data_IF_871440582107
#
_entry.id   IF_871440582107
#
_cell.length_a   1.000
_cell.length_b   1.000
_cell.length_c   1.000
_cell.angle_alpha   90.00
_cell.angle_beta   90.00
_cell.angle_gamma   90.00
#
_symmetry.space_group_name_H-M   'P 1'
#
loop_
_entity.id
_entity.type
_entity.pdbx_description
1 polymer ?
#
# COMPACT_ATOMS: atom_id res chain seq x y z
N UNK A 1 -0.91 -38.92 13.30
CA UNK A 1 -1.12 -37.42 12.43
C UNK A 1 -1.35 -37.68 11.31
N UNK A 2 -2.90 -37.28 11.77
CA UNK A 2 -4.25 -37.19 10.94
C UNK A 2 -3.55 -35.99 9.83
N UNK A 3 -3.00 -36.57 8.45
CA UNK A 3 -3.03 -35.32 7.22
C UNK A 3 -3.99 -34.95 6.95
N UNK A 4 -4.81 -33.91 7.01
CA UNK A 4 -6.12 -33.63 6.04
C UNK A 4 -5.26 -33.09 4.98
N UNK A 5 -5.03 -33.83 3.70
CA UNK A 5 -4.33 -32.84 2.81
C UNK A 5 -5.67 -32.46 1.28
N UNK A 6 -6.17 -31.66 2.03
CA UNK A 6 -7.42 -30.97 0.98
C UNK A 6 -6.39 -30.06 -0.01
N UNK A 7 -6.63 -30.68 -1.51
CA UNK A 7 -5.39 -29.96 -2.36
C UNK A 7 -7.12 -28.67 -3.21
N UNK A 8 -6.44 -27.91 -3.39
CA UNK A 8 -6.94 -26.85 -3.71
C UNK A 8 -6.08 -25.94 -5.28
N UNK A 9 -6.56 -25.60 -6.45
CA UNK A 9 -6.15 -24.89 -7.49
C UNK A 9 -5.44 -23.39 -6.84
N UNK A 10 -4.08 -23.26 -6.97
CA UNK A 10 -3.95 -22.01 -7.10
C UNK A 10 -3.38 -21.54 -8.46
N UNK A 11 -3.69 -21.88 -9.41
CA UNK A 11 -3.13 -21.47 -10.88
C UNK A 11 -4.02 -20.31 -11.12
N UNK A 12 -4.93 -19.29 -10.77
CA UNK A 12 -4.84 -18.50 -11.34
C UNK A 12 -5.01 -17.86 -12.88
N UNK A 13 -3.82 -17.27 -13.08
CA UNK A 13 -4.12 -16.59 -14.94
C UNK A 13 -2.93 -17.15 -15.36
N UNK A 14 -1.97 -18.30 -14.46
CA UNK A 14 -0.96 -19.27 -15.02
C UNK A 14 -1.23 -20.24 -16.26
N UNK A 15 -1.09 -20.03 -17.56
CA UNK A 15 -1.77 -20.81 -18.63
C UNK A 15 -1.52 -22.23 -18.26
N UNK A 16 -1.82 -23.16 -19.33
CA UNK A 16 -1.46 -24.45 -19.46
C UNK A 16 -0.09 -24.66 -20.00
N UNK A 17 0.96 -24.95 -18.85
CA UNK A 17 2.01 -25.32 -19.44
C UNK A 17 3.01 -26.10 -18.72
N UNK A 18 3.98 -27.18 -18.57
CA UNK A 18 4.63 -27.58 -17.83
C UNK A 18 5.33 -27.05 -16.87
N UNK A 19 5.30 -26.58 -15.49
CA UNK A 19 6.15 -26.13 -14.35
C UNK A 19 7.37 -26.58 -14.20
N UNK A 20 8.38 -26.63 -14.51
CA UNK A 20 9.87 -27.06 -14.81
C UNK A 20 10.58 -26.95 -13.21
N UNK A 21 10.03 -25.76 -12.39
CA UNK A 21 10.49 -25.31 -11.00
C UNK A 21 9.99 -24.69 -10.21
N UNK A 22 9.67 -24.79 -9.15
CA UNK A 22 9.01 -23.40 -8.03
C UNK A 22 10.27 -23.29 -6.76
N UNK A 23 10.03 -21.83 -6.49
CA UNK A 23 10.69 -21.29 -5.52
C UNK A 23 9.70 -20.27 -4.91
N UNK A 24 9.50 -21.39 -3.73
CA UNK A 24 8.75 -19.81 -1.96
C UNK A 24 9.92 -19.43 -1.49
N UNK A 25 9.80 -17.90 -1.61
CA UNK A 25 10.32 -17.21 -0.58
C UNK A 25 9.43 -16.70 0.25
N UNK A 26 9.59 -16.06 1.19
CA UNK A 26 9.36 -15.81 2.38
C UNK A 26 8.32 -14.87 2.17
N UNK A 27 7.76 -14.07 1.06
CA UNK A 27 6.69 -13.17 0.36
C UNK A 27 6.10 -13.55 -1.05
N UNK A 28 6.75 -14.08 -1.66
CA UNK A 28 6.53 -14.62 -3.16
C UNK A 28 6.84 -15.65 -4.05
N UNK A 29 5.99 -16.90 -4.15
CA UNK A 29 5.86 -17.66 -5.10
C UNK A 29 6.42 -17.28 -6.29
N UNK A 30 7.98 -17.81 -6.97
CA UNK A 30 8.37 -17.57 -8.64
C UNK A 30 8.36 -19.14 -9.10
N UNK A 31 7.47 -19.48 -9.85
CA UNK A 31 7.36 -20.55 -11.00
C UNK A 31 8.10 -20.04 -12.16
N UNK A 32 8.61 -21.19 -12.45
CA UNK A 32 9.95 -21.32 -13.43
C UNK A 32 9.00 -22.58 -14.68
N UNK A 33 8.60 -22.02 -15.73
CA UNK A 33 7.69 -22.65 -17.01
C UNK A 33 8.95 -22.94 -17.99
N UNK A 34 8.54 -24.03 -18.19
CA UNK A 34 9.22 -24.86 -19.86
C UNK A 34 8.49 -24.18 -21.06
N UNK A 35 9.37 -22.98 -21.76
CA UNK A 35 8.99 -22.70 -22.56
C UNK A 35 8.23 -21.03 -22.25
N UNK A 36 7.38 -20.64 -21.37
CA UNK A 36 6.53 -19.84 -21.41
C UNK A 36 6.80 -18.72 -20.19
N UNK A 37 8.36 -18.63 -20.30
CA UNK A 37 9.04 -17.45 -18.77
C UNK A 37 8.79 -18.12 -17.81
N UNK A 38 9.49 -16.85 -16.64
CA UNK A 38 8.97 -17.26 -15.28
C UNK A 38 7.55 -16.46 -15.04
N UNK A 39 6.59 -16.58 -13.70
CA UNK A 39 5.59 -16.16 -13.11
C UNK A 39 5.91 -15.80 -12.08
N UNK A 40 5.79 -14.74 -11.46
CA UNK A 40 5.49 -14.57 -9.85
C UNK A 40 4.36 -13.91 -9.31
N UNK A 41 4.04 -14.85 -8.26
CA UNK A 41 3.07 -14.36 -7.31
C UNK A 41 3.22 -13.68 -6.02
N UNK A 42 3.28 -12.44 -6.56
CA UNK A 42 3.72 -11.22 -5.01
C UNK A 42 3.12 -11.47 -4.06
N UNK A 43 3.11 -11.82 -2.77
CA UNK A 43 2.41 -11.69 -1.85
C UNK A 43 1.48 -12.82 -1.07
N UNK A 44 2.72 -14.06 -0.74
CA UNK A 44 1.35 -15.17 -0.92
C UNK A 44 1.06 -14.91 0.75
N UNK A 45 0.62 -14.10 1.82
CA UNK A 45 0.25 -14.02 2.52
C UNK A 45 -1.46 -13.57 3.05
N UNK A 46 -2.04 -13.88 2.09
CA UNK A 46 -3.59 -14.46 1.77
C UNK A 46 -3.35 -16.07 1.76
N UNK A 47 -3.03 -16.78 1.15
CA UNK A 47 -2.79 -17.59 0.97
C UNK A 47 -2.31 -18.31 2.19
N UNK A 48 -1.06 -17.91 2.91
CA UNK A 48 -0.68 -18.64 3.96
C UNK A 48 -1.55 -18.57 5.20
N UNK A 49 -2.37 -17.35 5.17
CA UNK A 49 -2.99 -17.29 6.77
C UNK A 49 -4.80 -18.08 5.99
N UNK A 50 -4.91 -18.42 4.70
CA UNK A 50 -6.26 -19.44 4.95
C UNK A 50 -6.54 -20.14 5.91
N UNK A 51 -5.63 -21.27 6.54
CA UNK A 51 -5.74 -21.68 7.67
C UNK A 51 -6.08 -21.30 8.58
N UNK A 52 -5.56 -20.10 8.96
CA UNK A 52 -5.72 -19.36 10.05
C UNK A 52 -7.40 -18.86 10.64
N UNK A 53 -8.42 -19.50 9.26
CA UNK A 53 -9.33 -18.99 9.41
C UNK A 53 -9.89 -17.26 9.10
N UNK A 54 -10.47 -17.09 7.97
CA UNK A 54 -11.18 -16.08 7.31
C UNK A 54 -12.16 -15.46 8.20
N UNK A 55 -12.04 -13.87 8.92
CA UNK A 55 -12.86 -13.95 9.80
C UNK A 55 -14.36 -13.31 8.81
N UNK A 56 -15.86 -13.91 9.49
CA UNK A 56 -17.14 -13.56 8.63
C UNK A 56 -16.96 -12.02 8.65
N UNK A 57 -17.38 -11.75 7.92
CA UNK A 57 -17.85 -9.77 7.70
C UNK A 57 -16.48 -9.04 6.81
N UNK A 58 -15.41 -8.57 7.33
CA UNK A 58 -14.10 -7.92 7.34
C UNK A 58 -12.80 -8.94 7.69
N UNK A 59 -12.42 -9.33 6.81
CA UNK A 59 -11.08 -9.50 7.50
C UNK A 59 -9.50 -8.60 6.32
N UNK A 60 -9.03 -8.40 6.89
CA UNK A 60 -7.84 -7.70 6.73
C UNK A 60 -6.11 -8.57 7.17
N UNK A 61 -5.61 -9.17 6.06
CA UNK A 61 -4.34 -10.27 6.45
C UNK A 61 -3.21 -9.09 6.75
N UNK A 62 -2.58 -10.04 7.62
CA UNK A 62 -1.44 -8.92 8.33
C UNK A 62 -0.19 -8.51 6.81
N UNK A 63 -0.09 -7.13 7.25
CA UNK A 63 0.31 -6.76 5.88
C UNK A 63 2.14 -6.99 5.77
N UNK A 64 2.78 -6.73 4.48
CA UNK A 64 4.10 -6.97 4.84
C UNK A 64 4.94 -5.37 4.60
N UNK A 65 6.25 -5.35 5.17
CA UNK A 65 6.53 -4.21 5.60
C UNK A 65 6.65 -3.77 3.86
N UNK A 66 6.86 -2.43 3.65
CA UNK A 66 6.66 -1.51 3.05
C UNK A 66 7.96 -1.25 2.59
N UNK A 67 9.04 -0.71 1.05
CA UNK A 67 10.31 -0.08 1.43
C UNK A 67 9.73 0.92 1.08
N UNK A 68 10.55 2.10 1.11
CA UNK A 68 10.21 3.80 0.88
C UNK A 68 11.53 3.91 -0.47
N UNK A 69 10.45 4.10 -1.65
CA UNK A 69 11.23 4.72 -2.70
C UNK A 69 10.58 4.40 -3.86
N UNK A 70 10.31 2.55 -4.35
CA UNK A 70 10.08 1.85 -5.17
C UNK A 70 8.54 1.19 -5.12
N UNK A 71 8.53 1.11 -3.64
CA UNK A 71 7.47 -0.01 -3.42
C UNK A 71 6.60 0.81 -2.70
N UNK A 72 4.89 0.34 -2.81
CA UNK A 72 3.61 0.51 -2.38
C UNK A 72 3.58 -0.46 -1.32
N UNK A 73 2.74 0.32 -0.15
CA UNK A 73 2.21 -0.33 0.86
C UNK A 73 1.30 -1.50 0.26
N UNK A 74 1.18 -2.57 0.09
CA UNK A 74 -0.08 -3.30 0.09
C UNK A 74 -0.62 -4.06 0.93
N UNK A 75 -1.88 -3.89 0.95
CA UNK A 75 -3.23 -4.63 2.11
C UNK A 75 -4.13 -5.08 1.18
N UNK A 76 -4.19 -6.83 1.78
CA UNK A 76 -4.75 -7.55 1.13
C UNK A 76 -6.13 -7.78 2.28
N UNK A 77 -7.72 -7.65 1.27
CA UNK A 77 -8.49 -7.58 2.65
C UNK A 77 -9.94 -8.53 2.51
N UNK A 78 -10.21 -9.19 2.92
CA UNK A 78 -11.62 -10.07 2.32
C UNK A 78 -12.61 -9.24 3.04
N UNK A 79 -13.72 -9.89 1.93
CA UNK A 79 -15.39 -8.72 2.10
C UNK A 79 -15.73 -10.09 2.04
N UNK A 80 -16.73 -10.54 2.75
CA UNK A 80 -18.47 -11.30 2.14
C UNK A 80 -19.10 -10.79 1.51
N UNK A 81 -19.10 -9.53 1.61
CA UNK A 81 -20.50 -9.08 1.22
C UNK A 81 -20.08 -7.32 0.39
N UNK A 82 -20.52 -6.81 -0.72
CA UNK A 82 -20.11 -5.71 -1.62
C UNK A 82 -20.78 -4.70 -0.40
N UNK A 83 -19.38 -3.74 0.17
CA UNK A 83 -19.71 -2.94 1.44
C UNK A 83 -19.89 -1.45 0.77
N UNK A 84 -20.73 -0.46 0.71
CA UNK A 84 -20.85 0.86 0.27
C UNK A 84 -20.14 2.01 0.92
N UNK A 85 -19.51 1.37 2.34
CA UNK A 85 -19.39 2.45 3.28
C UNK A 85 -17.77 1.62 3.99
N UNK A 86 -17.08 1.41 2.85
CA UNK A 86 -15.51 0.56 3.41
C UNK A 86 -14.69 2.15 3.24
N UNK A 87 -14.09 2.24 4.39
CA UNK A 87 -13.02 3.51 4.73
C UNK A 87 -11.58 2.49 4.96
N UNK A 88 -10.65 3.00 4.34
CA UNK A 88 -9.14 2.34 4.79
C UNK A 88 -8.79 3.93 5.40
N UNK A 89 -7.95 3.88 6.93
CA UNK A 89 -7.01 4.63 7.43
C UNK A 89 -5.87 4.27 7.56
N UNK A 90 -5.04 4.91 7.40
CA UNK A 90 -3.43 5.08 7.85
C UNK A 90 -2.97 5.90 8.99
N UNK A 91 -2.09 5.37 9.88
CA UNK A 91 -2.52 5.81 11.42
C UNK A 91 -0.70 5.90 11.42
N UNK A 92 -0.09 6.51 12.01
CA UNK A 92 1.43 6.55 12.62
C UNK A 92 1.60 5.67 13.75
N UNK A 93 2.59 5.80 14.14
CA UNK A 93 2.90 4.83 15.73
C UNK A 93 2.12 5.55 16.57
N UNK A 94 1.58 7.02 16.57
CA UNK A 94 1.49 8.05 18.03
C UNK A 94 -0.28 7.56 17.27
N UNK A 95 -0.47 6.61 16.70
CA UNK A 95 -2.22 6.52 16.34
C UNK A 95 -2.34 7.90 15.56
N UNK A 96 -1.78 8.87 15.01
CA UNK A 96 -2.04 10.36 13.98
C UNK A 96 -2.61 10.06 13.05
N UNK A 97 -4.02 10.50 12.38
CA UNK A 97 -4.48 9.90 10.77
C UNK A 97 -3.33 10.71 10.03
N UNK A 98 -2.65 9.63 9.15
CA UNK A 98 -1.55 10.16 7.93
C UNK A 98 -2.55 10.32 6.88
N UNK A 99 -3.38 9.23 6.38
CA UNK A 99 -4.10 9.58 4.98
C UNK A 99 -5.49 8.51 5.16
N UNK A 100 -6.68 8.81 4.60
CA UNK A 100 -7.90 8.35 4.28
C UNK A 100 -8.13 7.80 2.96
N UNK A 101 -8.43 6.99 2.69
CA UNK A 101 -9.16 6.40 1.49
C UNK A 101 -10.64 5.57 1.72
N UNK A 102 -11.38 6.11 0.95
CA UNK A 102 -13.01 5.60 0.59
C UNK A 102 -13.09 4.85 -0.48
N UNK A 103 -13.70 3.73 0.29
CA UNK A 103 -13.70 2.40 -0.90
C UNK A 103 -14.82 2.83 -1.98
N UNK A 104 -14.78 2.63 -3.33
CA UNK A 104 -15.51 2.46 -3.97
C UNK A 104 -15.89 1.65 -5.03
N UNK A 105 -17.00 1.54 -6.03
CA UNK A 105 -17.47 0.19 -6.66
C UNK A 105 -15.83 0.46 -8.03
N UNK A 106 -15.06 -0.57 -8.52
CA UNK A 106 -14.61 -0.67 -9.55
C UNK A 106 -15.63 0.12 -10.91
N UNK A 107 -14.84 0.96 -11.23
CA UNK A 107 -15.59 2.09 -12.71
C UNK A 107 -15.25 1.17 -13.78
N UNK A 108 -16.13 0.82 -14.48
CA UNK A 108 -15.94 0.05 -15.84
C UNK A 108 -15.20 0.76 -16.43
N UNK A 109 -14.62 0.77 -17.40
CA UNK A 109 -13.49 1.70 -18.52
C UNK A 109 -14.70 1.94 -19.35
N UNK A 110 -15.03 3.45 -19.32
CA UNK A 110 -15.80 3.51 -20.36
C UNK A 110 -14.73 3.82 -21.47
N UNK A 111 -14.61 2.83 -22.53
CA UNK A 111 -14.13 3.46 -23.94
C UNK A 111 -15.14 4.49 -24.60
N UNK A 112 -14.11 5.84 -24.29
CA UNK A 112 -15.08 7.13 -25.03
C UNK A 112 -13.84 8.16 -24.46
N UNK A 113 -12.92 8.70 -25.15
CA UNK A 113 -12.47 9.86 -24.68
C UNK A 113 -11.44 10.25 -24.88
N UNK A 114 -10.08 10.66 -25.76
CA UNK A 114 -8.94 11.36 -25.81
C UNK A 114 -8.93 12.09 -25.08
N UNK A 115 -8.13 12.74 -24.25
CA UNK A 115 -7.65 13.72 -23.98
C UNK A 115 -8.10 13.98 -21.63
N UNK A 116 -8.87 12.87 -21.57
CA UNK A 116 -9.24 12.94 -19.41
C UNK A 116 -8.05 11.84 -19.17
N UNK A 117 -7.11 11.11 -19.99
CA UNK A 117 -6.53 10.08 -18.92
C UNK A 117 -5.47 10.13 -18.24
N UNK A 118 -4.78 11.41 -18.64
CA UNK A 118 -3.50 11.76 -17.97
C UNK A 118 -3.39 12.37 -16.74
N UNK A 119 -4.82 12.61 -16.16
CA UNK A 119 -5.11 13.34 -14.82
C UNK A 119 -5.83 12.76 -13.65
N UNK A 120 -6.71 11.36 -14.50
CA UNK A 120 -6.99 10.06 -13.38
C UNK A 120 -5.65 9.03 -12.82
N UNK A 121 -4.93 9.00 -14.11
CA UNK A 121 -3.78 8.28 -13.51
C UNK A 121 -3.01 8.75 -12.61
N UNK A 122 -3.28 9.55 -12.06
CA UNK A 122 -2.35 10.19 -11.22
C UNK A 122 -2.53 10.67 -9.91
N UNK A 123 -3.90 10.51 -9.54
CA UNK A 123 -4.54 9.99 -8.64
C UNK A 123 -4.48 8.63 -7.79
N UNK A 124 -4.40 8.74 -6.80
CA UNK A 124 -4.44 7.84 -5.41
C UNK A 124 -5.88 6.84 -6.02
N UNK A 125 -5.77 5.47 -6.69
CA UNK A 125 -6.57 4.58 -6.89
C UNK A 125 -7.40 4.56 -5.46
N UNK A 126 -8.26 4.87 -5.77
CA UNK A 126 -9.58 4.13 -4.14
C UNK A 126 -9.38 2.66 -3.98
N UNK A 127 -9.98 2.20 -2.57
CA UNK A 127 -9.83 0.33 -2.52
C UNK A 127 -11.47 0.16 -3.09
N UNK A 128 -10.71 -0.71 -3.39
CA UNK A 128 -12.20 -1.64 -4.08
C UNK A 128 -12.74 -2.15 -3.41
N UNK A 129 -14.49 -2.37 -3.55
CA UNK A 129 -15.06 -2.96 -2.70
C UNK A 129 -15.78 -4.29 -2.89
N UNK A 130 -15.61 -5.04 -3.45
CA UNK A 130 -15.83 -6.48 -4.25
C UNK A 130 -15.77 -7.32 -3.34
N UNK A 131 -16.60 -8.21 -3.14
CA UNK A 131 -17.04 -9.34 -2.54
C UNK A 131 -15.52 -10.08 -2.46
N UNK A 132 -15.50 -11.08 -1.50
CA UNK A 132 -13.80 -11.51 -2.04
C UNK A 132 -12.74 -10.71 -1.30
N UNK A 133 -11.56 -11.74 -2.42
CA UNK A 133 -10.27 -10.82 -2.09
C UNK A 133 -10.25 -9.53 -2.47
N UNK A 134 -9.64 -8.40 -2.15
CA UNK A 134 -9.61 -7.07 -2.77
C UNK A 134 -8.12 -6.41 -2.02
N UNK A 135 -7.61 -6.11 -2.86
CA UNK A 135 -6.71 -5.04 -2.80
C UNK A 135 -6.28 -4.17 -2.89
N UNK A 136 -5.27 -3.58 -2.07
CA UNK A 136 -5.32 -1.57 -2.06
C UNK A 136 -3.80 -1.64 -1.61
N UNK A 137 -3.40 -0.64 -2.51
CA UNK A 137 -2.11 -0.33 -2.46
C UNK A 137 -1.81 1.32 -1.84
N UNK A 138 -0.63 1.71 -1.41
CA UNK A 138 -0.99 2.77 -0.59
C UNK A 138 0.75 3.43 -1.07
N UNK A 139 0.98 4.41 -1.67
CA UNK A 139 1.89 5.21 -2.53
C UNK A 139 2.65 5.58 -1.54
N UNK A 140 2.72 5.18 -0.51
CA UNK A 140 3.60 5.96 0.94
C UNK A 140 3.34 7.18 1.21
N UNK A 141 2.83 8.12 0.63
CA UNK A 141 2.68 9.79 0.41
C UNK A 141 1.07 9.99 1.77
N UNK A 142 1.59 11.09 2.18
CA UNK A 142 0.20 12.32 2.65
C UNK A 142 -0.31 12.37 1.84
N UNK A 143 -1.55 13.14 2.18
CA UNK A 143 -2.48 13.67 1.30
C UNK A 143 -2.08 14.68 0.56
N UNK A 144 -2.36 15.66 -0.74
CA UNK A 144 -1.80 15.79 -1.50
C UNK A 144 -2.04 17.68 -0.69
N UNK A 145 -1.81 18.97 -0.67
CA UNK A 145 -2.17 20.04 -0.68
C UNK A 145 -3.47 20.53 -0.76
N UNK A 146 -4.58 20.92 -0.37
CA UNK A 146 -5.88 21.71 -0.37
C UNK A 146 -5.84 22.97 -1.97
N UNK A 147 -6.68 22.37 -2.26
CA UNK A 147 -6.62 23.89 -3.33
C UNK A 147 -7.82 24.29 -3.54
N UNK A 148 -8.24 25.36 -3.75
CA UNK A 148 -9.16 26.85 -3.97
C UNK A 148 -9.81 26.42 -5.03
N UNK A 149 -10.85 26.71 -5.72
CA UNK A 149 -11.75 26.42 -6.62
C UNK A 149 -10.90 28.02 -7.87
N UNK A 150 -10.52 27.23 -9.01
CA UNK A 150 -10.03 28.85 -9.86
C UNK A 150 -8.34 29.27 -9.12
N UNK A 151 -7.40 28.66 -8.34
CA UNK A 151 -6.23 28.27 -8.45
C UNK A 151 -5.59 28.38 -9.66
N UNK A 152 -4.61 29.35 -10.38
CA UNK A 152 -4.06 28.75 -11.26
C UNK A 152 -2.99 28.70 -11.06
N UNK A 153 -1.94 27.24 -11.56
CA UNK A 153 -0.64 26.85 -11.49
C UNK A 153 0.11 27.19 -12.54
N UNK A 154 0.99 27.09 -12.39
CA UNK A 154 2.57 27.73 -13.49
C UNK A 154 3.11 26.29 -13.95
N UNK A 155 2.86 25.06 -13.26
CA UNK A 155 2.64 24.02 -13.99
C UNK A 155 1.91 23.11 -13.40
N UNK A 156 2.30 21.46 -13.56
CA UNK A 156 1.31 20.86 -12.75
C UNK A 156 0.59 20.74 -11.96
N UNK A 157 -0.59 20.29 -11.57
CA UNK A 157 -0.88 19.88 -10.43
C UNK A 157 -0.22 18.68 -9.76
N UNK A 158 0.44 18.75 -8.44
CA UNK A 158 1.02 17.75 -7.44
C UNK A 158 -0.50 17.55 -6.85
N UNK A 159 -1.15 15.96 -7.43
CA UNK A 159 -2.11 15.49 -6.74
C UNK A 159 -1.77 14.74 -5.61
N UNK A 160 -0.22 14.67 -4.86
CA UNK A 160 0.38 13.72 -3.97
C UNK A 160 1.01 14.98 -2.99
N UNK A 161 1.30 14.44 -1.93
CA UNK A 161 2.05 15.05 -0.80
C UNK A 161 3.57 14.25 -0.87
N UNK A 162 4.12 14.80 0.64
CA UNK A 162 5.40 14.12 0.68
C UNK A 162 5.42 12.82 1.40
N UNK A 163 6.89 12.23 1.09
CA UNK A 163 6.67 10.58 1.42
C UNK A 163 6.61 10.26 2.58
N UNK A 164 5.97 9.28 3.07
CA UNK A 164 5.90 8.66 4.40
C UNK A 164 7.37 8.59 5.29
N UNK A 165 7.97 8.85 6.32
CA UNK A 165 9.11 8.36 7.06
C UNK A 165 8.95 6.90 7.20
N UNK A 166 10.08 6.47 7.47
CA UNK A 166 10.32 5.29 8.17
C UNK A 166 9.85 4.98 8.73
N UNK A 167 9.51 4.13 9.29
CA UNK A 167 8.85 3.28 10.72
C UNK A 167 7.37 2.85 11.02
N UNK A 168 7.20 2.42 12.16
CA UNK A 168 5.79 1.55 12.35
C UNK A 168 4.50 2.50 12.29
N UNK A 169 3.85 1.57 11.62
CA UNK A 169 2.59 2.54 10.77
C UNK A 169 1.24 1.61 11.41
N UNK A 170 0.20 1.63 11.32
CA UNK A 170 -1.01 1.05 11.28
C UNK A 170 -2.07 0.90 10.30
N UNK A 171 -2.34 0.26 9.51
CA UNK A 171 -3.68 0.39 8.66
C UNK A 171 -4.99 -0.04 8.99
N UNK A 172 -6.22 0.88 9.52
CA UNK A 172 -7.79 0.41 10.09
C UNK A 172 -8.32 0.59 9.06
N UNK A 173 -9.19 -0.53 8.72
CA UNK A 173 -10.17 -1.21 7.73
C UNK A 173 -11.56 -0.60 8.71
N UNK A 174 -12.70 -0.08 8.20
CA UNK A 174 -13.72 -0.04 8.85
C UNK A 174 -14.84 -0.22 7.94
N UNK A 175 -16.08 -0.66 7.61
CA UNK A 175 -17.20 -0.92 7.74
C UNK A 175 -17.84 -1.48 8.12
N UNK A 176 -19.45 0.03 8.10
CA UNK A 176 -20.42 -0.54 9.32
C UNK A 176 -19.47 -0.23 10.88
N UNK A 177 -20.19 -1.50 11.72
CA UNK A 177 -19.87 -1.41 12.62
C UNK A 177 -18.33 -2.00 13.11
N UNK A 178 -18.04 -3.24 11.56
CA UNK A 178 -16.61 -3.60 11.66
C UNK A 178 -15.08 -3.02 11.62
N UNK A 179 -14.40 -3.18 12.78
CA UNK A 179 -13.23 -1.96 12.46
C UNK A 179 -11.91 -3.36 12.68
N UNK A 180 -10.96 -3.35 11.84
CA UNK A 180 -10.31 -4.28 11.76
C UNK A 180 -8.43 -3.16 11.61
N UNK A 181 -7.50 -3.40 12.66
CA UNK A 181 -6.90 -3.05 12.43
C UNK A 181 -5.44 -3.55 12.65
N UNK A 182 -3.82 -3.53 11.68
CA UNK A 182 -3.26 -4.31 11.26
C UNK A 182 -1.50 -3.55 11.71
N UNK A 183 -0.66 -3.93 11.90
CA UNK A 183 0.44 -3.02 12.18
C UNK A 183 1.42 -3.21 10.51
N UNK A 184 1.99 -2.33 10.16
CA UNK A 184 3.23 -2.61 9.30
C UNK A 184 4.37 -1.62 9.66
N UNK A 185 5.32 -1.90 8.69
CA UNK A 185 6.57 -1.31 8.65
C UNK A 185 7.11 -0.64 7.29
N UNK A 186 7.35 0.70 7.44
CA UNK A 186 7.81 1.35 6.03
C UNK A 186 9.57 0.89 6.52
N UNK A 187 10.43 0.43 6.13
CA UNK A 187 11.52 0.41 5.69
C UNK A 187 12.38 1.66 5.03
N UNK A 188 13.48 1.72 5.32
CA UNK A 188 14.24 2.46 4.38
C UNK A 188 14.56 1.88 3.28
N UNK A 189 14.97 2.07 1.90
CA UNK A 189 15.88 1.73 0.58
C UNK A 189 16.73 1.33 1.03
N UNK A 190 17.40 0.40 1.56
CA UNK A 190 18.63 -0.81 1.71
C UNK A 190 20.11 0.20 0.78
N UNK A 191 19.31 0.34 -0.21
CA UNK A 191 20.51 1.36 -1.70
C UNK A 191 21.06 2.43 -1.53
N UNK A 192 20.15 3.32 -0.11
CA UNK A 192 20.38 4.42 0.09
C UNK A 192 21.11 4.58 1.18
N UNK A 193 22.44 4.59 1.29
CA UNK A 193 23.01 4.18 2.64
C UNK A 193 24.08 5.79 3.66
N UNK A 194 23.50 6.70 2.83
CA UNK A 194 24.25 8.06 3.19
C UNK A 194 22.78 8.81 3.79
N UNK A 195 21.58 8.67 4.26
CA UNK A 195 20.91 9.46 4.94
C UNK A 195 21.06 8.98 6.39
N UNK A 196 21.90 9.55 7.46
CA UNK A 196 21.76 8.93 8.40
C UNK A 196 21.47 9.70 9.34
N UNK A 197 20.34 11.12 9.34
CA UNK A 197 19.75 12.49 9.57
C UNK A 197 18.34 12.21 9.15
N UNK A 198 17.47 11.69 10.18
CA UNK A 198 16.20 11.81 10.56
C UNK A 198 15.81 12.84 11.15
N UNK A 199 16.75 13.87 11.08
CA UNK A 199 15.92 15.28 11.55
C UNK A 199 16.13 16.15 10.26
N UNK A 200 16.45 15.74 9.02
CA UNK A 200 16.25 15.88 7.48
C UNK A 200 14.54 15.76 7.25
N UNK A 201 13.96 15.09 7.71
CA UNK A 201 13.05 14.52 7.14
C UNK A 201 11.85 15.32 7.98
N UNK A 202 11.71 15.89 8.95
CA UNK A 202 10.79 16.68 9.87
C UNK A 202 9.55 17.32 8.97
N UNK A 203 9.76 17.55 7.99
CA UNK A 203 8.67 18.66 6.63
C UNK A 203 7.47 17.89 6.27
N UNK A 204 6.96 17.16 7.63
CA UNK A 204 5.79 16.24 6.93
C UNK A 204 4.64 16.40 7.82
N UNK A 205 4.61 17.14 8.89
CA UNK A 205 3.51 18.17 9.64
C UNK A 205 2.17 18.35 8.92
N UNK A 206 1.04 18.30 8.72
CA UNK A 206 0.11 18.67 8.01
C UNK A 206 -0.18 20.27 8.39
N UNK A 207 0.40 20.99 9.16
CA UNK A 207 0.46 22.41 9.25
C UNK A 207 1.78 22.75 9.14
N UNK A 208 2.19 22.81 7.61
CA UNK A 208 2.98 23.73 7.07
C UNK A 208 3.29 24.85 7.05
N UNK A 209 3.42 25.71 8.08
CA UNK A 209 3.87 26.94 8.49
C UNK A 209 5.61 26.85 8.36
N UNK A 210 6.22 27.48 7.55
CA UNK A 210 7.35 27.28 7.15
C UNK A 210 8.45 26.19 8.00
N UNK A 211 9.30 25.56 6.38
CA UNK A 211 10.28 24.75 7.04
C UNK A 211 11.12 25.70 6.97
N UNK A 212 11.50 25.93 8.34
CA UNK A 212 12.58 26.66 8.83
C UNK A 212 13.62 25.87 8.86
N UNK A 213 14.93 25.66 8.30
CA UNK A 213 16.28 25.24 8.42
C UNK A 213 16.53 25.83 9.72
N UNK A 214 16.73 25.05 10.83
CA UNK A 214 17.89 25.25 11.92
C UNK A 214 19.36 25.12 11.36
N UNK A 215 20.13 25.91 11.91
CA UNK A 215 21.12 26.24 11.73
C UNK A 215 22.05 25.50 12.46
N UNK A 216 22.57 24.29 11.81
CA UNK A 216 23.85 23.57 12.62
C UNK A 216 24.36 24.52 13.85
N UNK A 217 24.00 23.90 14.69
CA UNK A 217 24.80 24.50 16.37
C UNK A 217 26.37 23.71 15.84
N UNK A 218 27.64 24.30 15.45
CA UNK A 218 29.01 23.54 15.57
C UNK A 218 29.16 23.23 17.02
N UNK A 219 29.90 21.82 16.51
CA UNK A 219 30.11 21.49 18.02
C UNK A 219 32.18 22.24 18.04
N UNK A 220 31.83 23.80 19.31
CA UNK A 220 32.94 24.28 19.12
C UNK A 220 34.57 23.47 18.96
N UNK A 221 35.26 23.98 18.54
CA UNK A 221 36.55 23.93 18.13
C UNK A 221 37.69 24.01 19.54
N UNK A 222 37.25 23.55 20.48
CA UNK A 222 38.47 24.29 22.34
C UNK A 222 39.87 23.02 22.16
N UNK A 223 40.86 23.45 21.46
CA UNK A 223 42.38 23.13 22.36
C UNK A 223 42.50 21.74 21.89
#
# INVERSE_FOLDING_TARGET
MLFRSSWESLRLNLPDVQVSDIQVTDKDLVIGTHGRSIYILDDISPVRSKDAGIKAGLHLFKPYYAVRSAQKAVFHYYLDSTKKDLKIEILDAQGKLVNTFIGELPKTKKENGEGEEDDEDRKPKPPTIKTGLNVFEWDLKYPSASYFKGMIFWGAPVYTGPAALPGNYQVRISSGDQVVTENFEIKMDPRVKDIKDRRRWRCGSPHLRSCTMRERDSPDSTA
#
